data_IF_083465992216
#
_entry.id   IF_083465992216
#
_cell.length_a   1.000
_cell.length_b   1.000
_cell.length_c   1.000
_cell.angle_alpha   90.00
_cell.angle_beta   90.00
_cell.angle_gamma   90.00
#
_symmetry.space_group_name_H-M   'P 1'
#
loop_
_entity.id
_entity.type
_entity.pdbx_description
1 polymer ?
#
# COMPACT_ATOMS: atom_id res chain seq x y z
N UNK A 1 5.20 0.17 12.41
CA UNK A 1 5.59 0.81 11.64
C UNK A 1 6.74 1.91 11.72
N UNK A 2 7.96 1.79 11.22
CA UNK A 2 9.04 2.89 11.94
C UNK A 2 8.81 4.26 10.48
N UNK A 3 8.15 5.07 11.18
CA UNK A 3 8.38 6.34 10.15
C UNK A 3 9.40 7.04 9.89
N UNK A 4 10.32 6.98 10.36
CA UNK A 4 11.94 7.60 9.85
C UNK A 4 12.31 6.71 9.05
N UNK A 5 11.75 5.72 8.84
CA UNK A 5 11.97 4.78 7.51
C UNK A 5 11.63 4.30 6.78
N UNK A 6 10.47 4.61 6.62
CA UNK A 6 9.16 4.39 5.76
C UNK A 6 8.10 5.56 5.19
N UNK A 7 8.29 5.49 3.94
CA UNK A 7 7.12 6.79 3.28
C UNK A 7 6.04 6.37 2.49
N UNK A 8 4.78 7.10 2.63
CA UNK A 8 3.52 6.35 1.69
C UNK A 8 4.23 6.77 0.38
N UNK A 9 4.00 5.97 -0.18
CA UNK A 9 4.22 5.88 -1.57
C UNK A 9 2.64 6.00 -2.42
N UNK A 10 1.63 5.53 -2.27
CA UNK A 10 0.36 5.42 -2.61
C UNK A 10 -0.87 5.12 -2.00
N UNK A 11 -2.05 5.13 -2.43
CA UNK A 11 -3.17 5.10 -1.53
C UNK A 11 -4.11 4.70 -2.30
N UNK A 12 -4.41 2.95 -2.22
CA UNK A 12 -5.52 2.39 -3.21
C UNK A 12 -7.07 2.12 -2.43
N UNK A 13 -7.90 2.01 -3.36
CA UNK A 13 -9.19 1.34 -2.77
C UNK A 13 -9.41 0.11 -2.69
N UNK A 14 -9.68 -0.85 -1.62
CA UNK A 14 -9.69 -2.18 -1.79
C UNK A 14 -8.03 -2.77 -1.65
N UNK A 15 -8.51 -3.90 -0.43
CA UNK A 15 -7.12 -4.57 0.08
C UNK A 15 -6.99 -5.61 -1.29
N UNK A 16 -7.33 -5.71 -2.14
CA UNK A 16 -7.28 -6.35 -3.09
C UNK A 16 -5.53 -6.01 -4.11
N UNK A 17 -5.89 -4.69 -4.58
CA UNK A 17 -5.44 -3.90 -5.27
C UNK A 17 -4.01 -3.63 -4.46
N UNK A 18 -4.84 -3.27 -3.23
CA UNK A 18 -2.92 -3.29 -2.37
C UNK A 18 -2.16 -4.43 -2.28
N UNK A 19 -2.74 -5.16 -2.08
CA UNK A 19 -2.07 -6.37 -1.94
C UNK A 19 -1.32 -7.08 -3.56
N UNK A 20 -2.20 -6.83 -4.39
CA UNK A 20 -1.38 -7.21 -5.61
C UNK A 20 0.00 -5.70 -5.96
N UNK A 21 -0.08 -4.49 -5.54
CA UNK A 21 0.64 -3.54 -5.44
C UNK A 21 2.02 -4.36 -4.73
N UNK A 22 1.50 -4.89 -3.49
CA UNK A 22 2.73 -5.13 -2.27
C UNK A 22 3.65 -6.57 -2.88
N UNK A 23 2.91 -7.37 -3.84
CA UNK A 23 3.57 -8.52 -4.35
C UNK A 23 4.67 -7.74 -5.40
N UNK A 24 3.98 -6.94 -6.42
CA UNK A 24 4.42 -6.47 -7.41
C UNK A 24 5.86 -5.99 -6.58
N UNK A 25 6.14 -5.17 -5.90
CA UNK A 25 7.19 -4.19 -5.60
C UNK A 25 8.26 -5.14 -4.20
N UNK A 26 7.43 -6.36 -4.19
CA UNK A 26 7.99 -6.76 -3.12
C UNK A 26 8.79 -7.94 -4.02
N UNK A 27 8.53 -8.73 -5.07
CA UNK A 27 8.96 -9.24 -6.43
C UNK A 27 10.36 -8.70 -6.85
N UNK A 28 10.25 -6.79 -7.09
CA UNK A 28 11.25 -6.31 -7.23
C UNK A 28 12.47 -5.75 -6.15
N UNK A 29 12.21 -6.26 -4.82
CA UNK A 29 13.45 -6.14 -3.70
C UNK A 29 13.04 -5.31 -3.04
N UNK A 30 11.78 -4.39 -3.65
CA UNK A 30 11.38 -3.38 -2.45
C UNK A 30 10.23 -3.69 -1.01
N UNK A 31 10.88 -3.75 0.01
CA UNK A 31 10.01 -3.80 1.43
C UNK A 31 8.81 -2.97 1.62
N UNK A 32 7.46 -3.55 1.46
CA UNK A 32 6.15 -2.52 0.97
C UNK A 32 5.27 -2.97 2.62
N UNK A 33 5.23 -2.06 3.11
CA UNK A 33 4.13 -1.98 4.50
C UNK A 33 2.91 -1.52 4.34
N UNK A 34 1.43 -2.05 4.56
CA UNK A 34 0.52 -1.46 4.06
C UNK A 34 -0.20 -1.35 5.47
N UNK A 35 -0.94 -0.46 5.39
CA UNK A 35 -1.96 0.91 6.39
C UNK A 35 -3.07 0.70 5.84
N UNK A 36 -3.95 0.44 6.55
CA UNK A 36 -5.27 0.10 6.24
C UNK A 36 -6.36 0.94 7.44
N UNK A 37 -6.87 2.10 7.34
CA UNK A 37 -7.70 2.73 7.99
C UNK A 37 -8.64 2.41 8.57
N UNK A 38 -8.52 1.89 9.76
CA UNK A 38 -10.30 1.28 10.31
C UNK A 38 -11.27 2.39 10.88
N UNK A 39 -11.38 3.11 9.88
CA UNK A 39 -12.47 4.46 10.09
C UNK A 39 -14.04 3.44 11.04
N UNK A 40 -14.72 3.92 12.12
CA UNK A 40 -15.70 3.23 12.28
C UNK A 40 -16.40 2.18 12.02
N UNK A 41 -14.42 1.22 12.40
CA UNK A 41 -14.43 -0.11 12.81
C UNK A 41 -15.69 -0.76 13.98
N UNK A 42 -15.72 -1.93 13.49
CA UNK A 42 -16.76 -2.26 14.01
C UNK A 42 -18.23 -2.09 14.20
N UNK A 43 -18.06 -1.16 13.31
CA UNK A 43 -20.01 -0.24 13.13
C UNK A 43 -20.43 -0.97 11.74
N UNK A 44 -19.02 -1.53 11.27
CA UNK A 44 -20.24 -1.76 9.74
C UNK A 44 -19.64 -2.99 9.22
N UNK A 45 -19.98 -3.86 8.55
CA UNK A 45 -19.74 -5.19 7.99
C UNK A 45 -18.75 -5.16 7.49
N UNK A 46 -17.96 -6.82 7.04
CA UNK A 46 -16.96 -6.72 5.91
C UNK A 46 -17.14 -5.72 4.84
N UNK A 47 -18.64 -5.86 3.86
CA UNK A 47 -18.21 -4.87 2.94
C UNK A 47 -17.31 -3.72 2.88
N UNK A 48 -17.68 -2.94 3.68
CA UNK A 48 -17.05 -1.71 4.10
C UNK A 48 -15.28 -1.70 3.82
N UNK A 49 -14.89 -2.79 4.61
CA UNK A 49 -13.61 -3.53 4.85
C UNK A 49 -12.99 -3.19 3.40
N UNK A 50 -13.31 -3.61 1.89
CA UNK A 50 -13.13 -4.17 0.74
C UNK A 50 -13.07 -2.97 -0.07
N UNK A 51 -14.03 -1.83 0.54
CA UNK A 51 -13.91 -0.45 -0.24
C UNK A 51 -12.91 0.58 0.53
N UNK A 52 -12.22 -0.10 1.74
CA UNK A 52 -11.43 1.18 2.62
C UNK A 52 -10.35 1.26 1.64
N UNK A 53 -9.60 2.48 2.31
CA UNK A 53 -8.54 3.10 1.78
C UNK A 53 -7.27 2.14 2.43
N UNK A 54 -6.57 1.71 1.21
CA UNK A 54 -5.10 1.15 1.90
C UNK A 54 -4.16 2.03 1.66
N UNK A 55 -3.20 2.64 2.74
CA UNK A 55 -2.10 3.09 2.25
C UNK A 55 -1.03 2.49 2.00
N UNK A 56 -0.11 2.26 1.44
CA UNK A 56 1.18 1.33 0.65
C UNK A 56 2.63 2.21 1.09
N UNK A 57 3.23 2.03 1.41
CA UNK A 57 4.36 2.41 2.28
C UNK A 57 5.15 2.01 2.03
N UNK A 58 6.58 2.11 1.70
CA UNK A 58 7.63 1.66 1.34
C UNK A 58 8.84 2.41 1.79
N UNK A 59 10.21 1.43 2.06
CA UNK A 59 11.64 2.38 2.48
C UNK A 59 11.72 3.62 1.46
N UNK A 60 11.69 4.91 2.70
CA UNK A 60 12.18 6.18 1.63
C UNK A 60 13.56 6.17 0.91
N UNK A 61 14.42 5.13 1.38
CA UNK A 61 15.56 5.28 0.17
C UNK A 61 15.16 4.43 -1.44
N UNK A 62 13.88 3.56 -1.31
CA UNK A 62 13.64 3.01 -2.29
C UNK A 62 12.31 3.66 -2.84
N UNK A 63 12.16 5.15 -2.29
CA UNK A 63 10.90 5.71 -2.64
C UNK A 63 10.87 5.75 -4.53
N UNK A 64 12.05 6.54 -4.91
CA UNK A 64 12.04 6.35 -6.19
C UNK A 64 11.96 5.54 -7.25
N UNK A 65 12.41 4.34 -6.81
CA UNK A 65 12.46 2.93 -7.80
C UNK A 65 11.08 2.42 -7.26
N UNK A 66 10.47 2.81 -6.24
CA UNK A 66 9.05 2.20 -6.20
C UNK A 66 8.02 3.28 -7.20
N UNK A 67 8.19 4.15 -7.62
CA UNK A 67 7.61 5.33 -7.84
C UNK A 67 7.82 4.38 -10.22
N UNK A 68 8.87 4.40 -10.02
CA UNK A 68 9.06 3.96 -11.35
C UNK A 68 8.19 2.47 -11.33
N UNK A 69 8.53 1.83 -10.95
CA UNK A 69 7.82 0.57 -10.46
C UNK A 69 6.11 0.62 -10.97
N UNK A 70 5.97 1.47 -9.92
CA UNK A 70 4.32 1.98 -9.98
C UNK A 70 4.09 2.50 -11.71
N UNK A 71 4.59 2.78 -12.36
CA UNK A 71 4.70 3.58 -13.49
C UNK A 71 4.53 2.55 -14.60
N UNK A 72 5.40 0.97 -14.17
CA UNK A 72 5.58 0.05 -15.18
C UNK A 72 4.07 -0.79 -14.69
N UNK A 73 3.60 -0.96 -13.98
CA UNK A 73 2.45 -1.14 -13.53
C UNK A 73 0.89 -1.00 -14.00
N UNK A 74 1.28 0.17 -14.50
CA UNK A 74 0.06 1.05 -14.71
C UNK A 74 0.21 1.27 -16.14
N UNK A 75 0.83 0.50 -16.99
CA UNK A 75 0.77 0.82 -18.50
C UNK A 75 -0.31 -0.25 -19.27
#
# INVERSE_FOLDING_TARGET
MDELKYERLTEVYGRMEAELIKSYLEANGIDVELFQESIGQNIYPTTVDQLGRVQIFVEKIKLKEALVLMKELNK
#
